data_IF_802175515916
#
_entry.id   IF_802175515916
#
_cell.length_a   1.000
_cell.length_b   1.000
_cell.length_c   1.000
_cell.angle_alpha   90.00
_cell.angle_beta   90.00
_cell.angle_gamma   90.00
#
_symmetry.space_group_name_H-M   'P 1'
#
loop_
_entity.id
_entity.type
_entity.pdbx_description
1 polymer ?
#
# COMPACT_ATOMS: atom_id res chain seq x y z
N UNK A 1 59.30 36.35 -10.46
CA UNK A 1 59.58 35.02 -10.16
C UNK A 1 59.74 34.08 -9.03
N UNK A 2 58.47 33.77 -8.95
CA UNK A 2 57.55 32.77 -9.38
C UNK A 2 56.68 32.75 -8.74
N UNK A 3 55.49 32.89 -9.37
CA UNK A 3 54.15 32.66 -8.51
C UNK A 3 53.90 31.21 -9.14
N UNK A 4 53.85 29.68 -9.01
CA UNK A 4 52.85 28.93 -9.15
C UNK A 4 53.05 27.87 -8.57
N UNK A 5 52.06 27.54 -7.62
CA UNK A 5 51.81 26.00 -7.00
C UNK A 5 50.92 25.64 -5.55
N UNK A 6 49.94 26.72 -5.98
CA UNK A 6 48.82 26.40 -4.67
C UNK A 6 47.57 25.72 -5.47
N UNK A 7 47.27 25.14 -6.95
CA UNK A 7 46.30 24.89 -7.18
C UNK A 7 46.39 23.74 -8.38
N UNK A 8 46.63 22.43 -7.63
CA UNK A 8 46.18 21.02 -8.21
C UNK A 8 45.61 19.87 -7.39
N UNK A 9 44.49 20.28 -7.13
CA UNK A 9 43.25 19.33 -6.74
C UNK A 9 42.36 19.26 -7.11
N UNK A 10 41.64 18.54 -8.18
CA UNK A 10 40.77 18.41 -9.15
C UNK A 10 39.20 18.74 -8.34
N UNK A 11 37.94 18.84 -9.31
CA UNK A 11 37.10 19.48 -8.69
C UNK A 11 36.29 18.27 -8.42
N UNK A 12 36.64 17.22 -8.51
CA UNK A 12 36.22 15.40 -8.33
C UNK A 12 36.42 15.38 -6.46
N UNK A 13 37.54 16.05 -5.64
CA UNK A 13 38.05 16.05 -4.46
C UNK A 13 37.06 17.57 -3.71
N UNK A 14 37.31 18.05 -4.38
CA UNK A 14 35.51 19.16 -3.85
C UNK A 14 34.31 18.49 -3.11
N UNK A 15 34.01 18.00 -4.11
CA UNK A 15 32.38 17.84 -3.95
C UNK A 15 32.79 15.91 -2.78
N UNK A 16 33.05 15.35 -3.59
CA UNK A 16 33.22 13.75 -2.01
C UNK A 16 34.05 14.38 -0.30
N UNK A 17 35.17 15.36 -0.59
CA UNK A 17 35.24 15.73 0.72
C UNK A 17 34.40 16.94 1.59
N UNK A 18 33.59 17.31 0.63
CA UNK A 18 32.42 17.69 1.39
C UNK A 18 31.22 16.90 1.93
N UNK A 19 30.61 15.80 0.81
CA UNK A 19 29.69 14.84 1.31
C UNK A 19 30.69 13.87 2.54
N UNK A 20 31.43 13.42 2.16
CA UNK A 20 32.17 12.98 3.92
C UNK A 20 32.19 13.92 4.32
N UNK A 21 32.24 15.41 4.86
CA UNK A 21 32.07 15.93 6.01
C UNK A 21 30.74 16.26 6.29
N UNK A 22 29.67 16.17 5.67
CA UNK A 22 28.40 16.45 6.22
C UNK A 22 28.32 15.34 6.22
N UNK A 23 28.54 13.85 5.85
CA UNK A 23 28.13 12.60 6.06
C UNK A 23 28.48 12.27 7.59
N UNK A 24 29.66 12.70 8.09
CA UNK A 24 30.31 12.60 9.31
C UNK A 24 29.50 13.51 10.37
N UNK A 25 29.38 14.51 10.12
CA UNK A 25 28.78 15.31 10.54
C UNK A 25 27.31 14.68 11.10
N UNK A 26 26.35 14.39 10.04
CA UNK A 26 25.03 13.71 10.26
C UNK A 26 25.01 12.68 11.40
N UNK A 27 25.79 11.28 10.82
CA UNK A 27 26.00 10.46 11.47
C UNK A 27 26.67 10.94 13.06
N UNK A 28 27.26 11.37 13.11
CA UNK A 28 28.00 12.17 14.61
C UNK A 28 26.50 12.53 15.43
N UNK A 29 25.77 13.22 14.91
CA UNK A 29 24.62 14.30 14.85
C UNK A 29 23.31 13.49 15.14
N UNK A 30 23.30 12.43 14.28
CA UNK A 30 22.09 11.67 14.60
C UNK A 30 21.22 10.99 15.64
N UNK A 31 19.98 11.05 15.73
CA UNK A 31 19.81 10.00 17.02
C UNK A 31 19.59 8.27 16.95
N UNK A 32 20.11 8.32 15.32
CA UNK A 32 20.16 6.64 15.43
C UNK A 32 21.81 6.46 16.12
N UNK A 33 21.61 5.51 17.46
CA UNK A 33 22.42 5.11 18.65
C UNK A 33 23.53 4.61 16.84
N UNK A 34 23.50 3.71 16.57
CA UNK A 34 24.39 3.02 15.74
C UNK A 34 25.56 3.92 14.65
N UNK A 35 24.76 4.84 14.26
CA UNK A 35 25.50 5.55 13.34
C UNK A 35 26.80 6.51 13.82
N UNK A 36 26.56 6.50 15.33
CA UNK A 36 27.15 7.16 16.01
C UNK A 36 28.50 6.77 15.94
N UNK A 37 28.54 5.59 16.22
CA UNK A 37 29.13 4.48 16.07
C UNK A 37 30.41 4.02 14.92
N UNK A 38 29.65 4.12 14.11
CA UNK A 38 30.28 4.34 12.32
C UNK A 38 31.43 5.83 12.17
N UNK A 39 30.66 6.82 12.76
CA UNK A 39 31.13 8.45 12.55
C UNK A 39 32.49 8.23 13.16
N UNK A 40 32.16 7.22 14.76
CA UNK A 40 33.48 7.83 15.69
C UNK A 40 34.72 6.81 15.14
N UNK A 41 35.71 8.14 14.86
CA UNK A 41 37.47 7.81 14.58
C UNK A 41 37.81 6.75 15.66
N UNK A 42 37.18 6.83 16.96
CA UNK A 42 38.12 6.35 18.29
C UNK A 42 38.47 4.81 17.54
N UNK A 43 39.73 4.65 18.39
CA UNK A 43 40.49 3.40 17.73
C UNK A 43 39.76 2.15 18.58
N UNK A 44 38.48 1.83 17.67
CA UNK A 44 38.08 0.58 17.49
C UNK A 44 38.37 -0.77 17.38
N UNK A 45 38.49 -1.93 17.49
CA UNK A 45 38.46 -3.62 17.11
C UNK A 45 37.59 -3.23 15.94
N UNK A 46 38.15 -3.94 14.89
CA UNK A 46 37.47 -3.69 13.47
C UNK A 46 36.32 -4.58 13.31
N UNK A 47 36.41 -5.62 14.17
CA UNK A 47 34.96 -6.75 14.61
C UNK A 47 33.91 -5.50 14.94
N UNK A 48 33.74 -4.60 15.88
CA UNK A 48 32.52 -4.46 16.32
C UNK A 48 31.93 -2.93 15.56
N UNK A 49 32.95 -2.52 14.82
CA UNK A 49 32.95 -1.73 13.60
C UNK A 49 31.91 -2.65 12.38
N UNK A 50 32.37 -4.02 12.11
CA UNK A 50 31.76 -4.81 11.38
C UNK A 50 29.97 -4.95 11.74
N UNK A 51 30.05 -5.38 13.13
CA UNK A 51 29.07 -5.53 13.37
C UNK A 51 27.83 -4.89 13.78
N UNK A 52 28.32 -3.36 13.66
CA UNK A 52 27.36 -2.13 13.42
C UNK A 52 26.92 -1.93 12.06
N UNK A 53 27.90 -2.16 11.47
CA UNK A 53 27.23 -1.75 10.14
C UNK A 53 26.66 -3.29 9.62
N UNK A 54 26.57 -4.41 9.84
CA UNK A 54 25.68 -5.71 10.06
C UNK A 54 24.37 -4.78 10.36
N UNK A 55 24.81 -5.04 11.64
CA UNK A 55 23.50 -4.74 12.21
C UNK A 55 22.37 -3.69 11.98
N UNK A 56 22.96 -2.15 11.54
CA UNK A 56 22.46 -1.27 10.61
C UNK A 56 21.54 -1.93 9.21
N UNK A 57 22.32 -2.63 8.34
CA UNK A 57 22.46 -3.39 7.44
C UNK A 57 20.88 -4.22 7.37
N UNK A 58 21.31 -5.05 7.80
CA UNK A 58 19.64 -6.01 8.52
C UNK A 58 18.60 -5.14 8.88
N UNK A 59 18.65 -3.99 9.71
CA UNK A 59 17.64 -3.71 9.88
C UNK A 59 17.40 -2.75 9.23
N UNK A 60 17.83 -2.01 8.02
CA UNK A 60 17.21 -1.18 6.64
C UNK A 60 16.34 -2.47 6.34
N UNK A 61 17.08 -3.46 5.56
CA UNK A 61 16.77 -4.20 5.12
C UNK A 61 15.35 -4.96 5.26
N UNK A 62 15.23 -5.26 6.94
CA UNK A 62 13.75 -5.59 7.14
C UNK A 62 12.71 -4.63 6.88
N UNK A 63 13.17 -3.24 8.04
CA UNK A 63 12.49 -1.95 7.44
C UNK A 63 11.95 -2.23 5.90
N UNK A 64 12.68 -2.22 4.79
CA UNK A 64 11.96 -1.85 3.52
C UNK A 64 11.30 -3.33 3.22
N UNK A 65 11.55 -4.24 3.44
CA UNK A 65 10.99 -5.44 3.23
C UNK A 65 9.97 -4.99 3.77
N UNK A 66 9.28 -4.78 5.02
CA UNK A 66 8.04 -4.84 5.76
C UNK A 66 7.29 -3.41 5.07
N UNK A 67 7.64 -2.30 4.52
CA UNK A 67 7.05 -1.76 3.64
C UNK A 67 6.52 -2.13 2.77
N UNK A 68 7.37 -2.82 1.96
CA UNK A 68 7.39 -3.63 0.94
C UNK A 68 6.22 -4.30 1.21
N UNK A 69 6.17 -5.12 2.16
CA UNK A 69 4.70 -6.06 2.15
C UNK A 69 3.69 -4.83 2.83
N UNK A 70 3.73 -4.07 3.15
CA UNK A 70 2.48 -3.55 3.80
C UNK A 70 1.94 -3.07 2.50
N UNK A 71 2.87 -2.07 1.54
CA UNK A 71 2.42 -1.93 0.20
C UNK A 71 2.07 -2.84 -0.48
N UNK A 72 2.24 -3.66 -0.82
CA UNK A 72 1.74 -4.90 -1.41
C UNK A 72 0.18 -5.29 -1.04
N UNK A 73 0.33 -5.30 0.54
CA UNK A 73 -1.05 -5.64 0.76
C UNK A 73 -2.23 -4.34 0.96
N UNK A 74 -1.66 -3.24 0.51
CA UNK A 74 -2.86 -2.01 0.46
C UNK A 74 -3.19 -2.12 -0.94
N UNK A 75 -2.08 -2.71 -1.85
CA UNK A 75 -3.12 -2.21 -2.67
C UNK A 75 -3.72 -3.67 -3.02
N UNK A 76 -3.26 -4.84 -2.77
CA UNK A 76 -4.58 -5.89 -3.13
C UNK A 76 -5.39 -5.55 -2.29
N UNK A 77 -5.96 -4.93 -1.17
CA UNK A 77 -7.03 -4.69 0.23
C UNK A 77 -7.15 -3.42 0.55
N UNK A 78 -7.25 -2.51 -0.40
CA UNK A 78 -7.74 -0.82 0.40
C UNK A 78 -8.42 -0.70 1.40
N UNK A 79 -9.36 -1.38 2.01
CA UNK A 79 -10.42 -1.32 2.58
C UNK A 79 -9.97 -2.26 3.79
N UNK A 80 -9.77 -1.00 4.93
CA UNK A 80 -10.12 -1.74 6.87
C UNK A 80 -11.73 -2.23 7.06
N UNK A 81 -12.19 -2.98 6.62
CA UNK A 81 -13.32 -3.22 7.54
C UNK A 81 -13.12 -3.54 8.90
N UNK A 82 -13.82 -2.38 9.72
CA UNK A 82 -14.00 -2.04 10.95
C UNK A 82 -15.42 -2.42 11.32
N UNK A 83 -15.65 -3.69 12.19
CA UNK A 83 -17.41 -4.08 12.53
C UNK A 83 -16.97 -3.15 13.86
N UNK A 84 -17.91 -2.74 13.80
CA UNK A 84 -18.41 -1.83 15.43
C UNK A 84 -18.39 -2.87 16.42
N UNK A 85 -18.05 -2.45 17.70
CA UNK A 85 -18.00 -3.25 18.79
C UNK A 85 -18.86 -3.35 19.33
N UNK A 86 -20.03 -2.07 18.87
CA UNK A 86 -21.61 -1.84 19.38
C UNK A 86 -22.68 -2.60 18.79
N UNK A 87 -22.87 -3.41 18.97
CA UNK A 87 -24.29 -3.56 18.70
C UNK A 87 -25.69 -2.43 18.22
N UNK A 88 -26.28 -1.89 17.53
CA UNK A 88 -26.73 -1.41 17.18
C UNK A 88 -27.93 -1.67 17.74
N UNK A 89 -29.01 -1.19 19.14
CA UNK A 89 -30.35 -2.14 20.06
C UNK A 89 -31.22 -2.29 18.74
N UNK A 90 -31.76 -3.63 18.64
CA UNK A 90 -33.73 -3.50 18.12
C UNK A 90 -33.81 -2.54 17.29
N UNK A 91 -34.63 -1.80 18.53
CA UNK A 91 -35.43 -0.70 18.17
C UNK A 91 -34.85 0.41 17.56
N UNK A 92 -33.72 0.44 17.24
CA UNK A 92 -33.04 1.77 16.54
C UNK A 92 -32.53 1.26 14.53
N UNK A 93 -33.19 -0.07 14.73
CA UNK A 93 -33.22 -0.49 13.44
C UNK A 93 -34.09 -0.83 12.79
N UNK A 94 -34.07 0.14 11.86
CA UNK A 94 -35.65 0.02 10.91
C UNK A 94 -36.13 -1.74 10.23
N UNK A 95 -37.33 -1.44 10.75
CA UNK A 95 -37.79 -2.98 9.88
C UNK A 95 -37.28 -2.87 8.16
N UNK A 96 -36.90 -3.92 7.51
CA UNK A 96 -36.82 -3.95 6.41
C UNK A 96 -37.77 -3.84 5.57
N UNK A 97 -37.31 -3.44 4.46
CA UNK A 97 -38.59 -3.73 3.32
C UNK A 97 -39.10 -4.68 2.85
N UNK A 98 -39.97 -5.19 2.95
CA UNK A 98 -40.78 -6.70 2.84
C UNK A 98 -40.91 -6.43 1.46
N UNK A 99 -40.68 -7.12 0.50
CA UNK A 99 -41.33 -7.20 -1.10
C UNK A 99 -41.54 -8.47 -1.51
N UNK A 100 -43.33 -8.85 -1.43
CA UNK A 100 -43.65 -10.10 -1.37
C UNK A 100 -43.94 -10.63 -3.40
N UNK A 101 -43.67 -11.12 -3.48
CA UNK A 101 -43.31 -11.92 -5.51
C UNK A 101 -44.31 -12.72 -5.45
N UNK A 102 -45.51 -13.04 -6.31
CA UNK A 102 -46.21 -14.26 -6.69
C UNK A 102 -45.40 -14.88 -7.73
N UNK A 103 -45.34 -16.78 -7.50
CA UNK A 103 -44.71 -17.10 -8.17
C UNK A 103 -45.05 -17.07 -9.61
N UNK A 104 -46.29 -16.86 -9.70
CA UNK A 104 -47.19 -16.34 -11.13
C UNK A 104 -46.36 -15.42 -11.81
N UNK A 105 -45.30 -15.60 -13.21
CA UNK A 105 -45.23 -14.48 -13.86
C UNK A 105 -45.87 -13.85 -14.77
N UNK A 106 -47.03 -14.31 -15.29
CA UNK A 106 -48.06 -13.59 -15.87
C UNK A 106 -49.31 -13.55 -15.08
N UNK A 107 -49.78 -12.28 -15.27
CA UNK A 107 -51.47 -12.64 -15.10
C UNK A 107 -52.09 -12.97 -16.44
N UNK A 108 -53.10 -14.28 -15.90
CA UNK A 108 -53.84 -14.29 -17.37
C UNK A 108 -54.71 -13.32 -17.96
N UNK A 109 -55.17 -12.30 -17.41
CA UNK A 109 -55.50 -11.28 -18.31
C UNK A 109 -54.95 -10.10 -18.88
N UNK A 110 -53.35 -10.53 -18.80
CA UNK A 110 -52.58 -9.48 -19.49
C UNK A 110 -51.85 -10.30 -20.58
N UNK A 111 -51.71 -11.72 -20.43
CA UNK A 111 -50.73 -12.61 -20.75
C UNK A 111 -51.59 -14.18 -20.66
N UNK A 112 -51.98 -14.64 -21.35
CA UNK A 112 -52.46 -16.15 -21.77
C UNK A 112 -51.75 -16.66 -22.84
N UNK A 113 -51.28 -17.59 -21.97
CA UNK A 113 -49.83 -18.56 -22.08
C UNK A 113 -50.94 -19.59 -22.56
N UNK A 114 -52.33 -19.66 -22.67
CA UNK A 114 -53.05 -20.62 -23.58
C UNK A 114 -53.21 -20.34 -25.09
N UNK A 115 -53.50 -19.52 -24.87
CA UNK A 115 -53.45 -18.48 -26.66
C UNK A 115 -52.20 -18.62 -27.21
N UNK A 116 -51.16 -18.37 -26.27
CA UNK A 116 -49.82 -17.88 -27.09
C UNK A 116 -49.09 -19.50 -27.29
N UNK A 117 -49.43 -20.29 -26.74
CA UNK A 117 -48.94 -21.26 -26.93
C UNK A 117 -49.84 -22.11 -28.09
N UNK A 118 -51.23 -21.73 -28.35
CA UNK A 118 -51.81 -22.22 -29.88
C UNK A 118 -51.29 -21.62 -30.93
N UNK A 119 -51.37 -20.55 -30.81
CA UNK A 119 -51.10 -19.22 -32.00
C UNK A 119 -48.74 -19.64 -32.27
N UNK A 120 -48.32 -20.08 -31.23
CA UNK A 120 -47.00 -20.37 -31.49
C UNK A 120 -46.84 -22.15 -32.39
N UNK A 121 -48.30 -22.65 -31.84
CA UNK A 121 -48.45 -23.79 -32.39
C UNK A 121 -48.35 -24.38 -34.06
N UNK A 122 -49.46 -23.07 -34.28
CA UNK A 122 -49.81 -22.47 -35.60
C UNK A 122 -49.04 -21.10 -36.60
N UNK A 123 -47.94 -21.08 -36.07
CA UNK A 123 -46.64 -20.12 -36.77
C UNK A 123 -47.29 -18.92 -36.79
N UNK A 124 -48.20 -18.61 -36.05
CA UNK A 124 -48.53 -17.25 -36.04
C UNK A 124 -47.91 -16.28 -34.81
N UNK A 125 -47.58 -14.69 -35.60
CA UNK A 125 -47.27 -13.91 -33.98
C UNK A 125 -48.39 -13.21 -33.06
N UNK A 126 -48.28 -12.71 -32.09
CA UNK A 126 -48.99 -11.93 -30.93
C UNK A 126 -48.85 -10.99 -32.19
N UNK A 127 -49.91 -10.29 -32.31
CA UNK A 127 -50.30 -8.25 -32.12
C UNK A 127 -50.29 -7.80 -31.52
N UNK A 128 -49.16 -6.59 -30.75
CA UNK A 128 -48.81 -6.00 -30.02
C UNK A 128 -50.36 -5.11 -29.94
N UNK A 129 -51.29 -5.05 -29.50
CA UNK A 129 -52.59 -3.69 -29.18
C UNK A 129 -52.21 -3.27 -27.67
#
# INVERSE_FOLDING_TARGET
MTEADITKSAPEDKLTSNLTLYFREYCQNSTIHGLKYLASNEKRMWYERLWWICSIGISLFLCISLIMSIYIKWENSPIIVSFATKETPIWQTPFPVLTICPETKATPNKFNYHKFLLLNRENESIDPE
#
